data_IF_492800434160
#
_entry.id   IF_492800434160
#
_cell.length_a   1.000
_cell.length_b   1.000
_cell.length_c   1.000
_cell.angle_alpha   90.00
_cell.angle_beta   90.00
_cell.angle_gamma   90.00
#
_symmetry.space_group_name_H-M   'P 1'
#
loop_
_entity.id
_entity.type
_entity.pdbx_description
1 polymer ?
#
# COMPACT_ATOMS: atom_id res chain seq x y z
N UNK A 1 19.67 -21.97 -28.94
CA UNK A 1 18.64 -22.12 -27.94
C UNK A 1 19.53 -21.89 -26.75
N UNK A 2 18.97 -20.43 -26.18
CA UNK A 2 20.02 -20.17 -25.35
C UNK A 2 19.08 -20.75 -23.78
N UNK A 3 20.33 -21.30 -22.64
CA UNK A 3 19.04 -21.56 -22.00
C UNK A 3 18.05 -20.32 -21.26
N UNK A 4 16.79 -20.85 -21.02
CA UNK A 4 16.02 -19.46 -20.69
C UNK A 4 15.75 -20.08 -19.16
N UNK A 5 16.57 -19.98 -18.08
CA UNK A 5 15.89 -19.59 -16.59
C UNK A 5 15.06 -19.37 -16.13
N UNK A 6 13.73 -19.91 -16.66
CA UNK A 6 12.11 -19.33 -16.59
C UNK A 6 12.01 -18.39 -14.98
N UNK A 7 13.19 -19.11 -14.16
CA UNK A 7 12.80 -18.37 -12.93
C UNK A 7 13.94 -17.32 -13.02
N UNK A 8 14.45 -17.12 -13.95
CA UNK A 8 15.74 -15.52 -13.81
C UNK A 8 14.23 -14.67 -13.96
N UNK A 9 13.81 -15.26 -15.07
CA UNK A 9 12.72 -14.18 -15.77
C UNK A 9 11.63 -13.59 -14.93
N UNK A 10 10.97 -14.85 -14.38
CA UNK A 10 9.88 -14.86 -13.17
C UNK A 10 10.59 -13.60 -11.41
N UNK A 11 11.69 -13.88 -11.04
CA UNK A 11 12.34 -12.91 -10.54
C UNK A 11 12.40 -11.59 -10.69
N UNK A 12 12.68 -11.43 -11.93
CA UNK A 12 12.98 -9.62 -12.33
C UNK A 12 11.18 -9.21 -12.79
N UNK A 13 10.82 -10.07 -13.09
CA UNK A 13 9.31 -9.22 -13.37
C UNK A 13 8.51 -8.81 -11.93
N UNK A 14 8.92 -9.88 -10.92
CA UNK A 14 7.65 -10.01 -9.72
C UNK A 14 8.98 -9.11 -8.85
N UNK A 15 10.19 -8.73 -8.64
CA UNK A 15 10.97 -7.61 -8.59
C UNK A 15 10.41 -6.43 -8.63
N UNK A 16 10.38 -5.90 -10.26
CA UNK A 16 9.50 -4.99 -10.55
C UNK A 16 8.47 -4.63 -10.14
N UNK A 17 7.56 -5.67 -10.09
CA UNK A 17 6.27 -5.55 -9.41
C UNK A 17 6.03 -5.05 -7.97
N UNK A 18 7.04 -5.97 -7.21
CA UNK A 18 6.97 -5.13 -5.80
C UNK A 18 7.02 -3.77 -5.73
N UNK A 19 8.12 -3.53 -6.31
CA UNK A 19 9.02 -2.74 -6.05
C UNK A 19 7.84 -1.57 -6.45
N UNK A 20 7.42 -1.48 -7.54
CA UNK A 20 5.55 -0.81 -7.53
C UNK A 20 4.60 -0.81 -6.51
N UNK A 21 4.11 -2.20 -6.21
CA UNK A 21 3.30 -1.94 -5.16
C UNK A 21 4.25 -1.63 -3.75
N UNK A 22 5.03 -1.42 -3.58
CA UNK A 22 5.60 -0.94 -2.12
C UNK A 22 5.52 0.74 -2.16
N UNK A 23 5.98 1.01 -3.74
CA UNK A 23 6.16 2.88 -3.45
C UNK A 23 4.55 3.07 -3.12
N UNK A 24 3.51 2.60 -3.83
CA UNK A 24 1.85 2.81 -3.66
C UNK A 24 1.60 2.45 -2.35
N UNK A 25 2.14 1.40 -1.42
CA UNK A 25 2.04 0.85 0.13
C UNK A 25 2.34 2.18 0.81
N UNK A 26 3.63 2.88 0.40
CA UNK A 26 4.23 4.00 1.00
C UNK A 26 3.00 5.25 1.00
N UNK A 27 2.96 5.98 0.20
CA UNK A 27 1.82 6.46 -0.28
C UNK A 27 0.66 6.37 0.69
N UNK A 28 0.04 5.07 0.16
CA UNK A 28 -1.06 5.10 1.02
C UNK A 28 -1.03 5.41 2.75
N UNK A 29 -0.06 4.97 3.29
CA UNK A 29 0.39 4.59 4.67
C UNK A 29 0.75 6.19 5.07
N UNK A 30 1.32 7.28 3.84
CA UNK A 30 1.48 8.40 4.47
C UNK A 30 0.03 9.51 4.05
N UNK A 31 -0.69 8.82 3.16
CA UNK A 31 -2.16 9.97 3.49
C UNK A 31 -3.07 9.27 3.85
N UNK A 32 -2.53 8.50 4.43
CA UNK A 32 -3.59 7.70 6.01
C UNK A 32 -2.95 8.36 7.73
N UNK A 33 -1.75 8.51 7.58
CA UNK A 33 -1.23 9.04 9.23
C UNK A 33 -1.45 11.02 8.84
N UNK A 34 -1.26 11.43 7.78
CA UNK A 34 -1.51 12.63 7.70
C UNK A 34 -2.83 13.29 7.89
N UNK A 35 -4.22 12.17 7.33
CA UNK A 35 -5.53 12.51 7.33
C UNK A 35 -5.32 12.40 9.29
N UNK A 36 -4.72 10.73 9.60
CA UNK A 36 -5.18 10.66 11.10
C UNK A 36 -4.63 11.58 11.80
N UNK A 37 -4.24 12.86 11.35
CA UNK A 37 -3.45 13.81 12.97
C UNK A 37 -5.02 14.94 12.55
N UNK A 38 -5.85 14.81 11.86
CA UNK A 38 -7.04 15.00 12.37
C UNK A 38 -7.80 14.81 12.92
N UNK A 39 -7.78 13.23 13.89
CA UNK A 39 -8.68 12.78 14.15
C UNK A 39 -8.30 11.61 13.78
N UNK A 40 -8.10 10.32 15.08
CA UNK A 40 -8.00 8.85 14.39
C UNK A 40 -9.36 7.95 14.40
N UNK A 41 -10.30 8.53 14.50
CA UNK A 41 -11.93 7.56 14.40
C UNK A 41 -11.72 8.01 12.62
N UNK A 42 -12.09 7.22 11.90
CA UNK A 42 -12.48 7.20 10.79
C UNK A 42 -13.98 7.55 10.46
N UNK A 43 -14.85 7.70 11.68
CA UNK A 43 -16.44 7.54 11.80
C UNK A 43 -16.74 9.29 11.59
N UNK A 44 -15.72 9.99 12.22
CA UNK A 44 -15.57 11.43 12.66
C UNK A 44 -15.00 12.06 11.57
N UNK A 45 -13.62 11.44 10.64
CA UNK A 45 -12.84 11.79 9.81
C UNK A 45 -12.70 11.81 8.33
N UNK A 46 -13.90 12.18 7.63
CA UNK A 46 -14.13 11.89 6.38
C UNK A 46 -12.88 11.56 5.44
N UNK A 47 -11.65 12.29 5.31
CA UNK A 47 -10.66 12.36 5.00
C UNK A 47 -9.63 11.12 5.02
N UNK A 48 -9.68 10.49 6.44
CA UNK A 48 -9.61 9.16 7.11
C UNK A 48 -10.13 7.90 6.30
N UNK A 49 -11.81 8.36 6.59
CA UNK A 49 -12.22 7.11 5.79
C UNK A 49 -12.12 6.72 4.59
N UNK A 50 -11.95 7.98 3.52
CA UNK A 50 -11.26 8.26 2.59
C UNK A 50 -10.54 7.32 1.87
N UNK A 51 -9.11 7.99 3.03
CA UNK A 51 -7.67 7.16 2.64
C UNK A 51 -8.02 5.96 2.66
N UNK A 52 -8.87 5.42 3.71
CA UNK A 52 -8.99 3.85 4.38
C UNK A 52 -9.10 3.03 2.54
N UNK A 53 -10.34 3.54 2.50
CA UNK A 53 -11.12 2.81 1.31
C UNK A 53 -10.38 2.94 -0.12
N UNK A 54 -9.31 3.88 -0.55
CA UNK A 54 -8.32 4.37 -1.47
C UNK A 54 -6.85 2.49 -1.25
N UNK A 55 -6.74 2.57 0.26
CA UNK A 55 -5.82 1.66 0.97
C UNK A 55 -5.95 0.41 0.96
N UNK A 56 -7.28 0.01 0.64
CA UNK A 56 -8.18 -0.92 0.43
C UNK A 56 -8.18 -1.33 -1.28
N UNK A 57 -8.80 -0.75 -1.67
CA UNK A 57 -8.62 -1.17 -3.15
C UNK A 57 -7.26 -1.34 -3.49
N UNK A 58 -6.71 -0.56 -2.74
CA UNK A 58 -4.98 -0.58 -3.76
C UNK A 58 -4.11 -2.39 -2.86
N UNK A 59 -5.25 -2.77 -2.58
CA UNK A 59 -4.79 -4.08 -1.22
C UNK A 59 -3.19 -4.02 -0.26
N UNK A 60 -3.91 -2.55 0.46
CA UNK A 60 -2.31 -2.75 1.32
C UNK A 60 -3.27 -3.21 2.42
N UNK A 61 -2.48 -4.16 3.14
CA UNK A 61 -2.93 -5.45 4.38
C UNK A 61 -3.62 -4.39 5.44
N UNK A 62 -4.44 -4.92 6.14
CA UNK A 62 -5.42 -4.08 7.28
C UNK A 62 -4.23 -3.73 8.36
N UNK A 63 -3.59 -4.60 8.52
CA UNK A 63 -2.50 -4.57 9.82
C UNK A 63 -2.10 -2.90 9.47
N UNK A 64 -1.43 -2.49 8.30
CA UNK A 64 -0.83 -1.54 7.46
C UNK A 64 -1.32 -0.71 7.58
N UNK A 65 -2.81 -0.34 7.47
CA UNK A 65 -3.48 0.91 7.58
C UNK A 65 -3.87 1.16 8.88
N UNK A 66 -3.91 -0.05 9.91
CA UNK A 66 -4.16 -0.02 11.34
C UNK A 66 -2.71 0.90 12.40
N UNK A 67 -1.90 0.38 11.60
CA UNK A 67 -0.45 1.21 11.81
C UNK A 67 -0.43 2.56 11.57
N UNK A 68 -0.84 3.00 10.38
CA UNK A 68 -0.54 4.12 10.03
C UNK A 68 -1.85 5.32 10.46
N UNK A 69 -2.38 4.95 11.59
CA UNK A 69 -4.12 5.60 12.32
C UNK A 69 -3.04 6.18 13.36
N UNK A 70 -2.60 4.69 14.05
CA UNK A 70 -1.86 4.55 15.00
C UNK A 70 -0.72 5.97 15.35
#
# INVERSE_FOLDING_TARGET
>A
MSGHSKWHSIKHKKGAADAKRGKIFTKMAAEIAIAAQGGADPAMNFKLRLAIQKAKAANVPANNIERAIA
#
